data_IF_932981715697
#
_entry.id   IF_932981715697
#
_cell.length_a   1.000
_cell.length_b   1.000
_cell.length_c   1.000
_cell.angle_alpha   90.00
_cell.angle_beta   90.00
_cell.angle_gamma   90.00
#
_symmetry.space_group_name_H-M   'P 1'
#
loop_
_entity.id
_entity.type
_entity.pdbx_description
1 polymer ?
#
# COMPACT_ATOMS: atom_id res chain seq x y z
N UNK A 1 -2.72 26.15 1.32
CA UNK A 1 -3.52 24.98 1.92
C UNK A 1 -2.24 24.56 3.08
N UNK A 2 -2.18 24.38 4.10
CA UNK A 2 -1.70 23.87 5.54
C UNK A 2 -1.52 22.16 5.18
N UNK A 3 -0.51 21.36 4.97
CA UNK A 3 -0.35 20.37 4.03
C UNK A 3 -1.21 19.10 5.13
N UNK A 4 -1.41 19.28 6.14
CA UNK A 4 -2.17 18.64 7.08
C UNK A 4 -3.78 18.40 6.63
N UNK A 5 -3.97 20.06 6.17
CA UNK A 5 -5.62 19.90 5.54
C UNK A 5 -5.58 19.61 4.41
N UNK A 6 -4.70 19.12 3.43
CA UNK A 6 -4.76 18.60 1.85
C UNK A 6 -4.66 16.93 2.31
N UNK A 7 -4.06 16.70 3.72
CA UNK A 7 -4.00 14.76 3.71
C UNK A 7 -5.29 14.17 4.20
N UNK A 8 -6.16 15.75 5.04
CA UNK A 8 -7.15 15.25 6.06
C UNK A 8 -8.41 15.43 4.49
N UNK A 9 -8.12 16.20 3.30
CA UNK A 9 -8.67 16.59 2.29
C UNK A 9 -8.87 15.12 1.26
N UNK A 10 -7.80 14.26 1.01
CA UNK A 10 -7.23 12.91 0.86
C UNK A 10 -7.86 11.83 1.34
N UNK A 11 -7.81 11.60 2.83
CA UNK A 11 -8.71 10.99 3.60
C UNK A 11 -10.21 11.37 3.01
N UNK A 12 -10.72 12.38 3.38
CA UNK A 12 -12.11 12.22 3.63
C UNK A 12 -12.74 11.80 2.17
N UNK A 13 -11.75 12.02 0.60
CA UNK A 13 -12.19 11.38 -0.27
C UNK A 13 -11.78 9.44 -0.71
N UNK A 14 -11.25 10.04 0.08
CA UNK A 14 -11.26 7.89 0.01
C UNK A 14 -12.54 7.21 1.02
N UNK A 15 -12.70 7.78 1.93
CA UNK A 15 -13.95 7.45 2.55
C UNK A 15 -15.80 7.82 1.82
N UNK A 16 -15.49 9.06 1.03
CA UNK A 16 -16.16 9.14 0.16
C UNK A 16 -16.36 7.79 -0.82
N UNK A 17 -15.56 7.55 -1.30
CA UNK A 17 -15.30 6.66 -2.55
C UNK A 17 -15.77 4.98 -1.65
N UNK A 18 -15.01 5.33 -0.43
CA UNK A 18 -15.70 3.97 0.33
C UNK A 18 -17.31 3.39 0.45
N UNK A 19 -17.24 4.54 1.15
CA UNK A 19 -19.38 5.10 0.93
C UNK A 19 -20.02 4.65 -0.16
N UNK A 20 -19.57 4.87 -1.30
CA UNK A 20 -19.84 4.72 -2.78
C UNK A 20 -20.12 3.52 -2.99
N UNK A 21 -19.14 2.62 -2.36
CA UNK A 21 -19.26 1.32 -2.84
C UNK A 21 -19.79 0.48 -1.87
N UNK A 22 -20.33 0.97 -0.65
CA UNK A 22 -20.83 0.49 0.69
C UNK A 22 -22.49 0.36 0.02
N UNK A 23 -22.65 1.91 -0.86
CA UNK A 23 -24.20 2.09 -1.52
C UNK A 23 -24.57 1.49 -2.33
N UNK A 24 -23.65 1.28 -3.37
CA UNK A 24 -23.91 0.32 -4.63
C UNK A 24 -24.02 -1.27 -4.17
N UNK A 25 -23.43 -1.75 -3.47
CA UNK A 25 -23.72 -3.03 -2.99
C UNK A 25 -25.03 -2.87 -2.04
N UNK A 26 -25.14 -2.63 -1.13
CA UNK A 26 -26.58 -2.27 -0.42
C UNK A 26 -27.61 -1.57 -1.47
N UNK A 27 -27.53 -1.12 -2.19
CA UNK A 27 -28.76 -0.89 -3.19
C UNK A 27 -28.99 -2.37 -4.63
N UNK A 28 -28.06 -3.03 -4.52
CA UNK A 28 -28.15 -4.02 -5.10
C UNK A 28 -27.67 -3.62 -6.45
N UNK A 29 -27.20 -2.47 -6.98
CA UNK A 29 -26.45 -2.19 -8.31
C UNK A 29 -25.11 -2.92 -8.63
N UNK A 30 -24.44 -3.58 -6.99
CA UNK A 30 -23.66 -4.29 -7.58
C UNK A 30 -23.55 -5.48 -6.83
N UNK A 31 -22.94 -6.54 -6.95
CA UNK A 31 -22.88 -7.74 -6.33
C UNK A 31 -21.29 -7.99 -6.03
N UNK A 32 -21.25 -9.51 -5.32
CA UNK A 32 -19.48 -9.61 -5.14
C UNK A 32 -19.05 -10.16 -6.32
N UNK A 33 -19.86 -10.71 -7.78
CA UNK A 33 -19.03 -11.08 -8.73
C UNK A 33 -18.59 -9.54 -9.89
N UNK A 34 -19.15 -8.64 -9.63
CA UNK A 34 -18.97 -7.34 -9.95
C UNK A 34 -18.03 -6.82 -9.25
N UNK A 35 -17.42 -6.83 -7.51
CA UNK A 35 -16.37 -6.61 -7.04
C UNK A 35 -14.98 -7.40 -7.66
N UNK A 36 -15.09 -8.58 -8.31
CA UNK A 36 -14.08 -9.15 -8.37
C UNK A 36 -13.41 -8.48 -10.09
N UNK A 37 -14.69 -8.31 -11.22
CA UNK A 37 -14.05 -7.56 -12.07
C UNK A 37 -13.52 -6.15 -12.00
N UNK A 38 -14.15 -5.23 -11.16
CA UNK A 38 -13.52 -3.97 -10.24
C UNK A 38 -12.55 -4.37 -10.11
N UNK A 39 -11.71 -5.49 -9.32
CA UNK A 39 -10.75 -5.93 -8.64
C UNK A 39 -9.46 -5.59 -9.89
N UNK A 40 -10.02 -6.87 -10.69
CA UNK A 40 -8.87 -7.40 -11.55
C UNK A 40 -8.83 -6.25 -12.88
N UNK A 41 -9.70 -5.46 -13.27
CA UNK A 41 -9.95 -3.90 -13.70
C UNK A 41 -8.56 -3.16 -13.12
N UNK A 42 -8.82 -2.97 -12.14
CA UNK A 42 -7.72 -1.65 -11.28
C UNK A 42 -6.33 -2.69 -11.35
N UNK A 43 -6.44 -4.10 -10.68
CA UNK A 43 -5.05 -4.46 -10.69
C UNK A 43 -4.16 -5.10 -11.67
N UNK A 44 -5.10 -4.98 -12.90
CA UNK A 44 -3.98 -5.77 -14.35
C UNK A 44 -4.02 -4.50 -15.36
N UNK A 45 -4.79 -3.12 -14.89
CA UNK A 45 -4.59 -1.75 -16.16
C UNK A 45 -4.77 -0.96 -15.32
N UNK A 46 -5.51 -0.46 -14.45
CA UNK A 46 -5.64 1.10 -13.99
C UNK A 46 -4.24 1.23 -12.99
N UNK A 47 -3.67 0.20 -11.66
CA UNK A 47 -2.70 0.59 -11.28
C UNK A 47 -1.53 0.43 -11.95
N UNK A 48 -0.95 -0.57 -12.60
CA UNK A 48 -0.10 -0.55 -13.86
C UNK A 48 0.06 0.62 -13.99
N UNK A 49 -1.14 1.46 -15.09
CA UNK A 49 -1.06 2.65 -16.20
C UNK A 49 -1.02 3.71 -14.98
N UNK A 50 -1.15 3.67 -14.18
CA UNK A 50 -1.11 4.87 -13.05
C UNK A 50 0.71 4.81 -13.05
N UNK A 51 0.95 4.24 -12.30
CA UNK A 51 2.35 3.72 -11.47
C UNK A 51 3.17 4.36 -12.80
N UNK A 52 3.31 3.66 -14.55
CA UNK A 52 4.00 3.65 -15.43
C UNK A 52 3.68 5.36 -15.87
N UNK A 53 2.61 5.86 -15.75
CA UNK A 53 2.79 7.33 -16.37
C UNK A 53 2.73 8.70 -15.19
N UNK A 54 2.41 8.71 -14.09
CA UNK A 54 3.07 8.99 -13.03
C UNK A 54 4.67 9.01 -13.00
N UNK A 55 5.34 7.96 -13.02
CA UNK A 55 6.93 7.94 -13.14
C UNK A 55 7.54 8.75 -14.05
N UNK A 56 6.71 8.36 -15.39
CA UNK A 56 7.22 9.09 -16.52
C UNK A 56 7.52 10.39 -16.56
N UNK A 57 6.13 10.90 -16.29
CA UNK A 57 5.43 12.15 -15.68
C UNK A 57 6.48 13.09 -14.92
N UNK A 58 6.55 12.44 -13.72
CA UNK A 58 7.29 13.08 -12.29
C UNK A 58 8.40 12.51 -12.23
N UNK A 59 9.21 11.64 -12.67
CA UNK A 59 10.73 11.71 -12.48
C UNK A 59 11.84 11.70 -13.07
N UNK A 60 12.62 12.83 -12.76
CA UNK A 60 13.88 12.99 -13.44
C UNK A 60 14.71 12.21 -13.58
N UNK A 61 15.89 12.02 -14.68
CA UNK A 61 16.92 11.43 -15.13
C UNK A 61 17.67 11.37 -13.51
N UNK A 62 17.75 12.52 -13.35
CA UNK A 62 19.37 13.15 -12.31
C UNK A 62 19.01 13.18 -10.93
N UNK A 63 17.61 12.83 -10.65
CA UNK A 63 17.20 12.05 -9.48
C UNK A 63 16.84 11.01 -9.18
N UNK A 64 16.46 10.19 -9.92
CA UNK A 64 16.79 8.82 -10.10
C UNK A 64 18.20 8.40 -9.14
N UNK A 65 19.06 9.03 -9.25
CA UNK A 65 20.00 8.07 -9.00
C UNK A 65 20.66 9.37 -7.30
N UNK A 66 20.21 10.39 -7.02
CA UNK A 66 20.26 11.12 -6.22
C UNK A 66 19.61 10.43 -4.79
N UNK A 67 18.49 9.08 -5.45
CA UNK A 67 17.63 8.58 -4.48
C UNK A 67 17.54 7.10 -3.73
N UNK A 68 19.09 6.89 -4.03
CA UNK A 68 18.97 5.44 -4.18
C UNK A 68 19.41 5.19 -2.56
N UNK A 69 19.44 6.42 -1.97
CA UNK A 69 19.05 5.95 -0.39
C UNK A 69 18.12 5.47 0.57
N UNK A 70 16.83 5.91 -0.35
CA UNK A 70 15.65 5.36 -0.40
C UNK A 70 15.34 3.84 -0.40
N UNK A 71 16.52 3.12 -1.23
CA UNK A 71 16.63 1.76 -1.33
C UNK A 71 17.07 1.16 -0.31
N UNK A 72 17.76 1.77 0.32
CA UNK A 72 18.44 0.92 1.73
C UNK A 72 17.70 1.41 2.49
N UNK A 73 16.87 2.53 2.95
CA UNK A 73 15.70 2.85 4.23
C UNK A 73 14.69 1.86 3.81
N UNK A 74 14.62 1.58 2.62
CA UNK A 74 13.27 0.35 2.24
C UNK A 74 13.63 -1.02 2.88
N UNK A 75 14.55 -1.42 2.67
CA UNK A 75 15.40 -2.35 3.41
C UNK A 75 15.08 -2.45 4.81
N UNK A 76 15.97 -1.26 5.09
CA UNK A 76 15.83 -1.27 6.85
C UNK A 76 14.65 -1.52 7.38
N UNK A 77 13.55 -0.63 6.88
CA UNK A 77 12.09 -0.67 7.35
C UNK A 77 11.50 -2.03 7.32
N UNK A 78 12.05 -2.78 6.27
CA UNK A 78 11.09 -3.96 5.97
C UNK A 78 11.63 -4.97 6.66
N UNK A 79 13.32 -5.14 7.12
CA UNK A 79 13.81 -5.58 8.30
C UNK A 79 13.15 -5.56 9.31
N UNK A 80 12.73 -4.10 10.06
CA UNK A 80 12.28 -3.68 11.28
C UNK A 80 10.73 -4.48 11.39
N UNK A 81 10.31 -4.18 10.43
CA UNK A 81 8.41 -4.49 10.02
C UNK A 81 8.74 -5.89 10.54
N UNK A 82 9.12 -7.12 9.59
CA UNK A 82 9.52 -8.24 10.14
C UNK A 82 10.04 -8.58 11.04
N UNK A 83 10.40 -8.23 12.14
CA UNK A 83 10.69 -8.01 13.76
C UNK A 83 9.85 -7.60 14.23
N UNK A 84 9.45 -7.03 14.21
CA UNK A 84 8.26 -5.94 15.23
C UNK A 84 6.40 -7.40 15.04
N UNK A 85 6.75 -7.43 13.41
CA UNK A 85 5.63 -8.88 13.04
C UNK A 85 5.64 -10.31 13.77
N UNK A 86 6.83 -10.47 13.85
CA UNK A 86 7.76 -11.34 14.69
C UNK A 86 7.40 -11.51 16.11
N UNK A 87 7.85 -10.82 16.15
CA UNK A 87 7.77 -10.43 18.18
C UNK A 87 6.38 -9.96 18.44
N UNK A 88 5.51 -9.25 17.65
CA UNK A 88 3.93 -8.99 17.79
C UNK A 88 3.01 -10.60 17.75
N UNK A 89 3.14 -11.01 16.59
CA UNK A 89 2.83 -12.42 16.48
C UNK A 89 3.03 -13.47 17.72
N UNK A 90 4.07 -13.54 18.41
CA UNK A 90 4.51 -14.16 19.82
C UNK A 90 3.59 -14.00 21.17
N UNK A 91 3.42 -12.58 20.96
CA UNK A 91 2.68 -11.65 21.88
C UNK A 91 1.03 -11.95 21.89
N UNK A 92 0.66 -11.89 20.54
CA UNK A 92 -0.97 -12.45 20.68
C UNK A 92 -1.37 -13.77 20.63
N UNK A 93 0.16 -14.65 20.60
CA UNK A 93 -0.38 -16.16 20.76
C UNK A 93 -0.34 -16.78 19.72
N UNK A 94 -0.15 -16.36 17.99
CA UNK A 94 -0.56 -16.38 17.24
C UNK A 94 0.48 -17.88 16.70
N UNK A 95 -0.88 -18.15 15.86
CA UNK A 95 0.19 -20.18 15.33
C UNK A 95 -0.14 -20.11 13.79
N UNK A 96 0.50 -21.02 13.55
CA UNK A 96 0.26 -21.28 11.79
C UNK A 96 -0.09 -20.37 10.64
N UNK A 97 -0.99 -20.87 10.25
CA UNK A 97 -1.52 -19.75 9.02
C UNK A 97 -1.88 -18.44 9.58
N UNK A 98 -2.83 -18.34 10.80
CA UNK A 98 -2.72 -16.99 11.12
C UNK A 98 -2.02 -16.06 11.63
N UNK A 99 -0.85 -16.42 12.00
CA UNK A 99 0.63 -15.95 12.66
C UNK A 99 1.08 -15.16 11.05
N UNK A 100 1.40 -16.26 9.90
CA UNK A 100 1.68 -15.63 8.57
C UNK A 100 0.89 -15.08 8.24
N UNK A 101 -0.26 -14.72 8.36
CA UNK A 101 -1.03 -13.73 7.55
C UNK A 101 -1.27 -12.28 8.48
N UNK A 102 -1.10 -12.24 9.67
CA UNK A 102 -0.58 -11.40 10.82
C UNK A 102 0.20 -10.61 10.32
N UNK A 103 1.60 -11.54 10.02
CA UNK A 103 2.81 -10.93 9.62
C UNK A 103 3.04 -10.56 8.12
N UNK A 104 2.55 -11.09 7.34
CA UNK A 104 1.87 -10.21 6.08
C UNK A 104 1.16 -9.04 5.74
N UNK A 105 0.26 -8.91 6.76
CA UNK A 105 -0.62 -7.64 7.37
C UNK A 105 0.11 -6.86 7.99
N UNK A 106 0.97 -7.05 8.87
CA UNK A 106 1.97 -5.88 9.76
C UNK A 106 2.97 -5.50 8.71
N UNK A 107 2.94 -6.16 7.85
CA UNK A 107 4.35 -6.06 6.92
C UNK A 107 3.75 -4.85 5.76
N UNK A 108 3.09 -5.20 5.03
CA UNK A 108 2.22 -4.79 3.68
C UNK A 108 1.42 -3.61 3.51
N UNK A 109 1.68 -2.58 3.35
CA UNK A 109 1.13 -1.28 3.42
C UNK A 109 0.29 -0.71 2.29
N UNK A 110 -0.49 -0.27 2.11
CA UNK A 110 -1.61 -0.10 1.29
C UNK A 110 -0.94 1.31 0.73
N UNK A 111 0.33 1.22 -0.29
CA UNK A 111 1.13 2.20 -0.59
C UNK A 111 0.80 2.56 -1.89
N UNK A 112 0.18 1.14 -2.48
CA UNK A 112 -0.45 1.53 -4.61
C UNK A 112 -1.36 2.26 -4.46
N UNK A 113 -2.51 2.38 -3.88
CA UNK A 113 -4.19 2.64 -2.97
C UNK A 113 -3.93 4.26 -2.73
N UNK A 114 -3.25 3.94 -0.96
CA UNK A 114 -3.37 5.39 -0.42
C UNK A 114 -2.25 5.99 -0.19
N UNK A 115 -0.70 5.38 -0.33
CA UNK A 115 0.39 5.89 -0.01
C UNK A 115 0.88 7.12 -1.49
N UNK A 116 0.62 6.49 -2.40
CA UNK A 116 0.83 6.94 -3.86
C UNK A 116 -0.21 8.54 -3.82
N UNK A 117 -1.68 8.63 -4.11
CA UNK A 117 -1.69 10.13 -3.65
C UNK A 117 -1.66 10.76 -2.62
N UNK A 118 -1.66 10.44 -1.24
CA UNK A 118 -1.46 10.73 0.16
C UNK A 118 0.11 11.90 0.25
N UNK A 119 1.11 10.88 -0.80
CA UNK A 119 2.40 11.50 -0.85
C UNK A 119 2.50 12.24 -1.70
N UNK A 120 2.61 12.45 -3.12
CA UNK A 120 2.39 13.13 -4.51
C UNK A 120 1.41 14.59 -3.96
N UNK A 121 0.49 14.66 -3.12
CA UNK A 121 -0.43 15.64 -2.76
C UNK A 121 0.65 16.17 -1.44
N UNK A 122 1.30 15.78 -0.96
CA UNK A 122 2.00 16.43 0.37
C UNK A 122 3.50 16.99 -0.32
N UNK A 123 3.99 16.11 -0.99
CA UNK A 123 5.42 16.54 -1.84
C UNK A 123 4.99 16.73 -3.24
N UNK A 124 4.10 17.39 -4.09
CA UNK A 124 4.11 17.58 -5.46
C UNK A 124 4.83 17.42 -6.98
N UNK A 125 6.53 17.90 -5.92
CA UNK A 125 7.66 18.05 -6.87
C UNK A 125 8.26 16.33 -6.53
N UNK A 126 8.62 15.89 -5.65
CA UNK A 126 9.50 14.66 -5.40
C UNK A 126 8.67 13.29 -5.05
N UNK A 127 7.52 13.81 -4.10
CA UNK A 127 6.52 12.53 -3.73
C UNK A 127 6.83 11.33 -4.88
N UNK A 128 6.26 11.73 -6.05
CA UNK A 128 6.03 10.43 -6.66
C UNK A 128 7.14 9.59 -6.96
N UNK A 129 8.38 10.70 -6.72
CA UNK A 129 10.10 9.80 -7.09
C UNK A 129 10.22 8.63 -5.75
N UNK A 130 10.18 9.56 -4.82
CA UNK A 130 10.16 9.09 -3.39
C UNK A 130 9.40 7.40 -3.35
N UNK A 131 8.15 7.91 -4.10
CA UNK A 131 7.29 6.28 -4.07
C UNK A 131 6.86 5.57 -4.71
N UNK A 132 7.73 5.83 -6.26
CA UNK A 132 8.39 4.61 -6.85
C UNK A 132 9.67 4.38 -6.73
N UNK A 133 10.51 4.90 -6.57
CA UNK A 133 11.64 4.09 -6.03
C UNK A 133 11.27 2.82 -4.74
N UNK A 134 10.41 3.45 -3.91
CA UNK A 134 10.23 2.41 -2.93
C UNK A 134 9.05 1.32 -2.97
N UNK A 135 8.23 1.66 -3.91
CA UNK A 135 7.55 0.42 -5.21
C UNK A 135 8.55 -0.38 -5.01
N UNK A 136 9.67 -0.41 -6.18
CA UNK A 136 10.27 -1.35 -6.57
C UNK A 136 10.58 -2.51 -5.01
N UNK A 137 11.11 -1.64 -4.25
CA UNK A 137 11.56 -2.69 -3.17
C UNK A 137 10.55 -3.29 -2.55
N UNK A 138 9.08 -2.31 -2.62
CA UNK A 138 7.94 -3.23 -1.87
C UNK A 138 7.41 -4.60 -2.85
N UNK A 139 7.47 -4.20 -3.82
CA UNK A 139 6.76 -5.10 -4.70
C UNK A 139 7.90 -6.46 -4.60
N UNK A 140 9.40 -6.66 -4.77
CA UNK A 140 9.97 -7.26 -4.81
C UNK A 140 9.65 -7.78 -3.38
N UNK A 141 9.65 -7.47 -1.87
CA UNK A 141 9.34 -8.15 -0.97
C UNK A 141 7.69 -8.71 -0.99
N UNK A 142 7.03 -8.20 -1.43
CA UNK A 142 5.80 -9.01 -2.09
C UNK A 142 5.68 -10.10 -2.29
N UNK A 143 6.05 -10.19 -3.69
CA UNK A 143 6.42 -11.29 -4.76
C UNK A 143 7.04 -12.26 -4.17
N UNK A 144 7.85 -12.15 -2.91
CA UNK A 144 9.53 -12.90 -2.54
C UNK A 144 8.44 -13.23 -0.95
N UNK A 145 8.62 -12.22 -0.09
CA UNK A 145 8.01 -12.72 1.41
C UNK A 145 6.83 -13.05 1.60
N UNK A 146 6.21 -12.07 0.99
CA UNK A 146 4.78 -11.32 0.81
C UNK A 146 3.89 -12.74 0.15
N UNK A 147 4.21 -13.21 -0.85
CA UNK A 147 3.52 -15.02 -1.18
C UNK A 147 3.90 -15.96 -0.30
N UNK A 148 5.18 -16.05 0.22
CA UNK A 148 5.40 -17.21 1.05
C UNK A 148 4.20 -16.81 2.95
N UNK A 149 4.37 -16.07 3.05
CA UNK A 149 3.38 -15.68 4.28
C UNK A 149 1.97 -15.83 4.08
N UNK A 150 1.19 -15.57 2.81
CA UNK A 150 -0.05 -15.79 2.44
C UNK A 150 -0.16 -16.98 2.17
N UNK A 151 0.83 -18.39 1.77
CA UNK A 151 0.08 -19.30 1.62
C UNK A 151 0.52 -19.94 2.60
N UNK A 152 -1.37 -20.91 2.47
CA UNK A 152 -1.61 -21.97 3.67
C UNK A 152 -0.23 -23.06 3.99
N UNK A 153 -0.22 -23.34 5.05
CA UNK A 153 0.69 -24.31 5.71
C UNK A 153 1.07 -25.84 5.06
N UNK A 154 -0.08 -26.01 4.50
CA UNK A 154 -0.22 -27.32 3.30
C UNK A 154 0.18 -27.13 2.03
N UNK A 155 1.07 -26.32 1.59
CA UNK A 155 1.24 -25.84 0.65
C UNK A 155 2.79 -26.21 0.27
N UNK A 156 3.20 -27.52 0.20
CA UNK A 156 4.49 -28.11 -0.34
C UNK A 156 5.31 -27.58 -1.87
N UNK A 157 4.09 -26.63 -2.11
CA UNK A 157 4.60 -26.00 -3.22
C UNK A 157 4.97 -24.67 -3.40
N UNK A 158 5.72 -24.66 -2.08
CA UNK A 158 6.43 -22.99 -2.16
C UNK A 158 7.72 -22.74 -2.86
N UNK A 159 7.86 -23.15 -3.93
CA UNK A 159 8.85 -22.90 -4.64
C UNK A 159 9.01 -21.32 -5.13
N UNK A 160 9.84 -20.78 -5.25
CA UNK A 160 9.84 -19.46 -5.12
C UNK A 160 9.89 -19.50 -6.83
N UNK A 161 9.05 -19.04 -7.41
CA UNK A 161 8.78 -19.10 -8.31
C UNK A 161 8.90 -17.77 -9.28
N UNK A 162 10.04 -17.54 -9.72
CA UNK A 162 10.28 -16.14 -10.65
C UNK A 162 9.22 -15.43 -11.99
N UNK A 163 8.73 -16.46 -12.47
CA UNK A 163 7.68 -16.10 -13.27
C UNK A 163 6.56 -15.25 -12.43
N UNK A 164 6.30 -15.59 -11.12
CA UNK A 164 5.34 -14.27 -10.17
C UNK A 164 6.03 -13.02 -9.84
N UNK A 165 7.17 -12.90 -10.19
CA UNK A 165 7.33 -11.25 -10.37
C UNK A 165 6.96 -10.56 -11.34
N UNK A 166 6.80 -11.75 -12.08
CA UNK A 166 6.79 -10.56 -13.79
C UNK A 166 5.12 -10.51 -13.94
N UNK A 167 4.67 -9.29 -13.51
CA UNK A 167 3.20 -9.04 -13.17
C UNK A 167 3.08 -7.59 -13.80
N UNK A 168 1.43 -6.80 -13.94
CA UNK A 168 1.65 -6.09 -14.71
C UNK A 168 2.13 -4.58 -14.05
N UNK A 169 2.06 -4.34 -12.74
CA UNK A 169 2.75 -3.49 -11.96
C UNK A 169 4.35 -3.87 -12.11
N UNK A 170 5.06 -4.58 -12.01
CA UNK A 170 6.48 -4.66 -12.15
C UNK A 170 7.31 -4.77 -13.40
N UNK A 171 6.25 -5.32 -14.58
CA UNK A 171 6.72 -4.47 -15.74
C UNK A 171 6.47 -3.13 -16.62
N UNK A 172 5.11 -2.48 -15.92
CA UNK A 172 5.26 -1.01 -15.73
C UNK A 172 5.87 -0.11 -15.21
N UNK A 173 6.44 -0.61 -13.83
CA UNK A 173 7.40 -0.07 -13.20
C UNK A 173 8.95 -0.18 -13.91
N UNK A 174 9.23 -1.33 -14.30
CA UNK A 174 10.45 -1.18 -15.56
C UNK A 174 10.45 -0.71 -16.44
N UNK A 175 9.41 -0.61 -16.88
CA UNK A 175 9.48 0.24 -18.36
C UNK A 175 9.14 1.59 -18.38
N UNK A 176 8.24 2.32 -16.65
CA UNK A 176 8.78 3.85 -16.75
C UNK A 176 10.28 3.80 -16.57
N UNK A 177 11.18 2.92 -15.59
CA UNK A 177 12.22 3.33 -15.18
C UNK A 177 13.33 3.35 -16.87
N UNK A 178 12.45 2.85 -17.32
CA UNK A 178 13.34 2.51 -19.50
C UNK A 178 13.04 3.82 -19.88
N UNK A 179 11.94 4.37 -19.99
CA UNK A 179 11.55 5.58 -20.38
C UNK A 179 12.05 6.94 -19.84
N UNK A 180 12.36 6.66 -18.33
CA UNK A 180 13.24 7.96 -17.48
C UNK A 180 14.54 8.09 -17.78
N UNK A 181 14.94 6.93 -18.02
CA UNK A 181 16.57 6.78 -18.14
C UNK A 181 17.08 7.22 -19.88
N UNK A 182 16.12 6.50 -20.68
CA UNK A 182 16.47 6.87 -22.00
C UNK A 182 15.87 8.15 -22.40
N UNK A 183 14.87 8.91 -21.41
CA UNK A 183 14.41 10.48 -22.26
C UNK A 183 13.47 10.29 -22.89
N UNK A 184 13.26 9.37 -23.27
CA UNK A 184 11.44 9.03 -24.10
C UNK A 184 10.50 9.49 -23.72
N UNK A 185 9.80 10.66 -24.26
CA UNK A 185 8.67 11.58 -23.78
C UNK A 185 7.21 10.27 -25.04
N UNK A 186 6.64 10.66 -24.62
CA UNK A 186 5.16 10.19 -24.83
C UNK A 186 4.29 10.88 -25.84
N UNK A 187 4.60 10.52 -27.01
CA UNK A 187 3.14 11.19 -27.51
C UNK A 187 1.57 12.37 -26.88
N UNK A 188 1.62 13.16 -27.22
CA UNK A 188 0.42 14.01 -25.82
C UNK A 188 -0.82 13.08 -25.75
N UNK A 189 -1.18 12.55 -27.34
CA UNK A 189 -2.29 11.45 -26.79
C UNK A 189 -2.40 10.62 -25.97
N UNK A 190 -1.06 9.38 -26.29
CA UNK A 190 -0.63 8.57 -25.52
C UNK A 190 -1.01 8.79 -24.18
N UNK A 191 -0.11 10.08 -23.53
CA UNK A 191 0.32 10.62 -22.51
C UNK A 191 -1.38 11.09 -21.61
N UNK A 192 -1.79 11.30 -22.25
CA UNK A 192 -3.29 12.14 -21.63
C UNK A 192 -4.49 10.92 -21.75
N UNK A 193 -4.59 10.43 -22.31
CA UNK A 193 -5.43 8.74 -22.75
C UNK A 193 -5.07 7.78 -21.19
N UNK A 194 -3.51 7.76 -21.33
CA UNK A 194 -2.62 7.09 -19.94
C UNK A 194 -3.12 7.45 -18.41
N UNK A 195 -2.80 8.90 -18.53
CA UNK A 195 -3.60 9.68 -17.26
C UNK A 195 -4.82 9.43 -16.88
N UNK A 196 -5.44 9.48 -17.66
CA UNK A 196 -7.28 9.66 -17.44
C UNK A 196 -7.35 7.76 -16.86
N UNK A 197 -6.82 7.00 -17.69
CA UNK A 197 -6.74 5.54 -17.11
C UNK A 197 -6.35 5.26 -16.06
N UNK A 198 -5.15 5.80 -15.80
CA UNK A 198 -4.70 5.51 -14.59
C UNK A 198 -5.22 6.16 -13.18
N UNK A 199 -5.40 7.70 -13.14
CA UNK A 199 -6.74 8.02 -12.45
C UNK A 199 -7.98 7.46 -12.10
N UNK A 200 -8.47 6.43 -12.67
CA UNK A 200 -9.63 5.84 -12.67
C UNK A 200 -8.93 4.64 -11.34
N UNK A 201 -7.29 4.67 -11.02
CA UNK A 201 -7.13 3.29 -10.19
C UNK A 201 -7.15 3.79 -8.52
N UNK A 202 -7.29 4.77 -8.39
CA UNK A 202 -7.51 5.51 -6.45
C UNK A 202 -9.29 4.80 -6.00
N UNK A 203 -10.14 5.72 -7.14
CA UNK A 203 -11.59 5.97 -6.84
C UNK A 203 -11.96 4.36 -7.15
N UNK A 204 -11.37 3.88 -7.91
CA UNK A 204 -12.00 1.86 -8.59
C UNK A 204 -11.81 1.61 -7.08
N UNK A 205 -10.28 1.06 -6.84
CA UNK A 205 -9.57 0.46 -5.75
C UNK A 205 -10.99 0.89 -4.50
N UNK A 206 -10.69 2.32 -3.95
CA UNK A 206 -11.60 2.55 -3.09
C UNK A 206 -13.27 2.05 -2.94
N UNK A 207 -13.48 2.24 -4.12
CA UNK A 207 -15.24 1.66 -4.43
C UNK A 207 -15.22 0.50 -4.51
N UNK A 208 -14.69 -0.57 -4.31
CA UNK A 208 -14.08 -1.95 -4.21
C UNK A 208 -13.73 -2.41 -2.76
N UNK A 209 -13.09 -1.57 -2.20
CA UNK A 209 -12.77 -1.73 -0.82
C UNK A 209 -14.07 -1.24 0.20
N UNK A 210 -14.83 -0.78 -0.11
CA UNK A 210 -15.99 -0.37 0.44
C UNK A 210 -17.49 -1.34 0.20
N UNK A 211 -17.43 -1.47 -1.24
CA UNK A 211 -17.97 -2.86 -1.86
C UNK A 211 -17.90 -3.99 -0.64
N UNK A 212 -16.85 -4.40 -1.05
CA UNK A 212 -16.26 -5.59 0.18
C UNK A 212 -16.31 -5.31 1.75
N UNK A 213 -16.58 -4.59 1.68
CA UNK A 213 -16.71 -3.96 4.09
C UNK A 213 -18.07 -4.34 3.72
N UNK A 214 -18.86 -4.13 2.63
CA UNK A 214 -20.14 -4.16 2.94
C UNK A 214 -20.96 -5.78 2.93
N UNK A 215 -19.90 -6.40 2.67
CA UNK A 215 -20.26 -8.04 1.83
C UNK A 215 -19.93 -8.87 3.36
N UNK A 216 -19.05 -8.33 4.43
CA UNK A 216 -18.58 -9.06 5.36
C UNK A 216 -19.27 -8.41 6.69
N UNK A 217 -18.90 -9.31 8.22
CA UNK A 217 -19.34 -9.54 8.85
C UNK A 217 -18.51 -8.06 9.69
N UNK A 218 -18.81 -6.84 9.95
CA UNK A 218 -18.37 -6.42 10.52
C UNK A 218 -18.01 -5.99 11.82
N UNK A 219 -18.85 -6.03 12.73
CA UNK A 219 -18.64 -6.45 13.87
C UNK A 219 -17.81 -7.70 14.65
N UNK A 220 -17.91 -8.97 14.08
CA UNK A 220 -17.00 -10.14 14.56
C UNK A 220 -15.73 -10.02 13.72
N UNK A 221 -15.59 -8.77 12.78
CA UNK A 221 -13.99 -8.45 13.34
C UNK A 221 -13.68 -7.61 14.10
N UNK A 222 -14.41 -6.77 14.37
CA UNK A 222 -14.26 -5.58 15.40
C UNK A 222 -13.35 -6.32 16.72
N UNK A 223 -13.93 -7.25 16.89
CA UNK A 223 -13.72 -7.87 18.40
C UNK A 223 -12.30 -8.52 18.33
N UNK A 224 -11.57 -8.13 16.94
CA UNK A 224 -10.36 -8.85 17.18
C UNK A 224 -9.38 -8.45 17.68
N UNK A 225 -8.64 -8.75 18.83
CA UNK A 225 -7.29 -7.67 19.46
C UNK A 225 -6.09 -7.82 18.78
N UNK A 226 -6.27 -8.54 17.82
CA UNK A 226 -4.75 -8.85 16.79
C UNK A 226 -4.75 -7.76 16.21
N UNK A 227 -6.19 -7.52 15.38
CA UNK A 227 -5.72 -6.38 14.12
C UNK A 227 -5.72 -4.83 14.69
N UNK A 228 -6.12 -4.54 16.36
CA UNK A 228 -5.38 -3.68 16.87
C UNK A 228 -4.46 -3.24 17.24
N UNK A 229 -3.41 -4.65 17.60
CA UNK A 229 -2.10 -4.48 17.40
C UNK A 229 -1.40 -4.08 16.17
N UNK A 230 -1.91 -4.59 15.36
CA UNK A 230 -1.11 -4.09 13.46
C UNK A 230 -1.88 -2.46 14.01
N UNK A 231 -3.08 -2.10 14.16
CA UNK A 231 -3.04 -0.34 14.18
C UNK A 231 -1.90 0.27 15.09
N UNK A 232 -1.75 -0.41 16.47
CA UNK A 232 -1.09 0.31 17.40
C UNK A 232 0.38 0.29 17.11
N UNK A 233 0.91 -0.92 16.70
CA UNK A 233 2.44 -1.17 16.08
C UNK A 233 2.72 -0.73 15.35
N UNK A 234 2.38 -1.26 13.92
CA UNK A 234 2.65 -0.87 12.89
C UNK A 234 2.10 0.98 12.53
N UNK A 235 1.12 0.80 12.82
CA UNK A 235 0.17 2.80 12.00
C UNK A 235 0.28 3.72 12.75
N UNK A 236 1.08 2.91 14.55
CA UNK A 236 1.23 4.23 15.06
C UNK A 236 2.44 4.03 15.60
N UNK A 237 3.05 3.32 16.42
CA UNK A 237 4.54 3.37 17.22
C UNK A 237 5.84 3.16 16.08
N UNK A 238 5.51 2.06 15.12
CA UNK A 238 6.37 2.31 14.27
C UNK A 238 6.80 3.22 13.27
N UNK A 239 5.99 4.27 12.64
CA UNK A 239 6.32 5.26 11.97
C UNK A 239 7.23 6.29 13.26
N UNK A 240 6.49 6.16 14.20
CA UNK A 240 7.20 7.03 15.60
C UNK A 240 8.75 7.31 15.28
N UNK A 241 9.19 5.60 15.48
CA UNK A 241 10.08 5.02 15.87
C UNK A 241 11.04 5.37 14.61
N UNK A 242 10.30 4.70 13.43
CA UNK A 242 11.18 5.17 12.79
C UNK A 242 11.11 6.76 11.62
N UNK A 243 10.55 7.53 11.79
CA UNK A 243 10.65 8.57 11.99
C UNK A 243 12.10 9.51 12.40
N UNK A 244 12.04 9.03 13.78
CA UNK A 244 12.98 9.64 14.78
C UNK A 244 14.13 8.60 14.13
N UNK A 245 14.44 7.69 13.96
CA UNK A 245 15.51 7.04 13.47
C UNK A 245 15.99 7.55 12.62
N UNK A 246 15.55 8.07 11.80
CA UNK A 246 15.52 8.24 10.14
C UNK A 246 16.10 9.91 10.54
N UNK A 247 15.97 10.56 11.23
CA UNK A 247 16.27 11.93 12.01
C UNK A 247 17.95 12.18 12.26
N UNK A 248 18.41 10.63 12.63
CA UNK A 248 20.00 10.30 12.47
C UNK A 248 20.53 10.17 11.20
N UNK A 249 20.04 10.02 10.21
CA UNK A 249 20.71 9.80 9.15
C UNK A 249 20.70 11.13 7.83
N UNK A 250 22.21 11.01 7.02
CA UNK A 250 21.79 12.30 6.33
C UNK A 250 21.01 11.98 5.12
N UNK A 251 19.31 12.06 5.49
CA UNK A 251 18.25 12.43 4.60
C UNK A 251 17.31 14.24 4.28
N UNK A 252 17.02 13.34 3.61
CA UNK A 252 16.00 14.83 3.80
C UNK A 252 14.59 14.70 4.50
N UNK A 253 14.17 16.03 4.78
CA UNK A 253 12.93 16.26 5.31
C UNK A 253 11.66 15.48 4.91
N UNK A 254 11.58 15.38 3.35
CA UNK A 254 10.87 15.06 2.43
C UNK A 254 10.99 13.51 2.48
N UNK A 255 12.32 13.15 2.12
CA UNK A 255 12.49 11.21 2.59
C UNK A 255 12.04 10.77 4.05
N UNK A 256 12.58 11.48 4.93
CA UNK A 256 12.22 11.23 6.10
C UNK A 256 10.60 10.79 6.49
N UNK A 257 9.93 12.02 6.14
CA UNK A 257 8.62 11.83 6.22
C UNK A 257 7.31 10.97 5.38
N UNK A 258 8.23 10.44 3.97
CA UNK A 258 7.14 10.34 3.05
C UNK A 258 7.73 8.85 3.35
N UNK A 259 9.02 7.92 4.15
CA UNK A 259 9.11 6.82 4.55
C UNK A 259 8.66 6.27 5.33
N UNK A 260 8.49 7.73 6.62
CA UNK A 260 7.67 7.13 7.83
C UNK A 260 6.16 6.89 7.58
N UNK A 261 5.72 7.89 6.66
CA UNK A 261 4.20 8.00 6.59
C UNK A 261 4.12 6.65 5.54
N UNK A 262 4.86 6.20 4.97
CA UNK A 262 4.52 4.68 3.85
C UNK A 262 4.42 3.64 4.76
N UNK A 263 5.32 3.85 5.99
CA UNK A 263 5.43 2.49 6.69
C UNK A 263 4.05 2.70 7.57
N UNK A 264 3.31 4.01 7.98
CA UNK A 264 1.97 3.74 8.92
C UNK A 264 0.61 3.39 7.52
N UNK A 265 0.74 3.12 6.49
CA UNK A 265 0.02 2.81 5.39
C UNK A 265 -1.07 1.51 6.16
N UNK A 266 -2.22 1.64 5.95
CA UNK A 266 -2.99 0.66 6.53
C UNK A 266 -2.51 -0.56 5.76
N UNK A 267 -3.16 -1.51 5.95
CA UNK A 267 -2.95 -3.33 5.30
C UNK A 267 -3.06 -3.15 4.21
N UNK A 268 -2.12 -3.90 2.85
CA UNK A 268 -2.33 -4.13 1.60
C UNK A 268 -3.78 -4.68 1.47
N UNK A 269 -4.51 -4.39 0.26
CA UNK A 269 -5.32 -4.91 -0.16
C UNK A 269 -4.89 -6.48 -1.22
N UNK A 270 -4.20 -6.52 -1.59
CA UNK A 270 -2.79 -7.53 -2.45
C UNK A 270 -2.68 -8.58 -0.78
N UNK A 271 -2.69 -8.48 0.16
CA UNK A 271 -2.50 -9.22 0.87
C UNK A 271 -4.37 -10.85 1.10
N UNK A 272 -4.96 -9.95 0.82
CA UNK A 272 -6.25 -10.77 0.84
C UNK A 272 -6.17 -11.40 -0.78
N UNK A 273 -6.26 -10.79 -1.49
CA UNK A 273 -6.00 -11.75 -2.89
C UNK A 273 -4.92 -12.86 -3.01
N UNK A 274 -3.52 -12.59 -2.40
CA UNK A 274 -2.50 -13.74 -2.09
C UNK A 274 -3.12 -14.75 -1.29
N UNK A 275 -3.81 -13.95 -0.24
CA UNK A 275 -4.15 -15.14 1.03
C UNK A 275 -5.59 -16.40 -0.12
N UNK A 276 -6.25 -15.87 -0.62
CA UNK A 276 -7.66 -16.40 -1.96
C UNK A 276 -6.85 -17.34 -2.77
N UNK A 277 -5.47 -16.57 -3.46
CA UNK A 277 -5.29 -17.07 -4.40
C UNK A 277 -4.29 -18.73 -3.68
N UNK A 278 -3.72 -18.37 -2.75
CA UNK A 278 -2.65 -19.65 -2.04
C UNK A 278 -3.25 -20.50 -1.47
N UNK A 279 -4.85 -20.04 -0.84
CA UNK A 279 -5.37 -21.15 -0.38
C UNK A 279 -5.26 -20.95 1.18
N UNK A 280 -4.99 -20.14 1.95
CA UNK A 280 -4.85 -19.06 3.20
C UNK A 280 -6.00 -18.52 3.51
N UNK A 281 -6.32 -17.80 4.76
CA UNK A 281 -7.60 -17.20 5.27
C UNK A 281 -7.85 -15.83 4.70
N UNK A 282 -8.45 -16.13 3.52
CA UNK A 282 -8.82 -14.47 3.25
C UNK A 282 -9.90 -13.36 3.75
N UNK A 283 -10.26 -14.41 4.63
CA UNK A 283 -11.35 -13.17 5.62
C UNK A 283 -10.80 -13.08 7.13
N UNK A 284 -9.64 -13.79 7.00
CA UNK A 284 -8.90 -13.18 8.33
C UNK A 284 -8.36 -12.05 7.83
N UNK A 285 -8.06 -11.64 6.85
CA UNK A 285 -6.89 -10.92 6.02
C UNK A 285 -7.52 -9.55 5.65
N UNK A 286 -9.07 -10.05 5.22
CA UNK A 286 -9.85 -9.01 4.93
C UNK A 286 -10.49 -8.34 6.11
N UNK A 287 -10.55 -8.77 7.50
CA UNK A 287 -10.81 -8.13 8.94
C UNK A 287 -9.57 -7.22 9.12
N UNK A 288 -8.32 -7.66 9.42
CA UNK A 288 -7.30 -7.02 9.47
C UNK A 288 -7.40 -5.84 8.29
N UNK A 289 -7.56 -5.44 6.93
CA UNK A 289 -7.95 -4.88 5.90
C UNK A 289 -8.90 -3.41 6.90
N UNK A 290 -9.96 -3.92 6.98
CA UNK A 290 -11.12 -3.82 7.01
C UNK A 290 -10.70 -2.74 8.74
N UNK A 291 -10.21 -3.23 9.36
CA UNK A 291 -10.00 -2.54 10.89
C UNK A 291 -9.12 -1.41 10.21
N UNK A 292 -7.95 -1.78 9.90
CA UNK A 292 -6.78 -1.01 9.49
C UNK A 292 -7.06 -0.22 8.34
N UNK A 293 -7.93 0.22 7.94
CA UNK A 293 -8.41 1.41 7.06
C UNK A 293 -9.29 2.55 7.63
N UNK A 294 -9.85 1.66 8.33
CA UNK A 294 -11.72 2.49 8.95
C UNK A 294 -10.38 3.58 10.07
N UNK A 295 -9.40 2.43 10.51
CA UNK A 295 -8.75 3.10 11.71
C UNK A 295 -7.72 4.38 10.97
N UNK A 296 -7.16 4.00 9.90
CA UNK A 296 -6.13 4.77 9.28
C UNK A 296 -6.93 6.47 9.07
N UNK A 297 -8.03 6.59 8.93
CA UNK A 297 -9.26 7.93 9.08
C UNK A 297 -8.28 8.79 10.09
N UNK A 298 -8.15 8.13 11.07
CA UNK A 298 -7.48 8.85 12.48
C UNK A 298 -6.06 8.93 12.42
N UNK A 299 -5.66 7.63 12.54
CA UNK A 299 -3.97 7.63 12.24
C UNK A 299 -3.26 8.42 11.92
N UNK A 300 -3.25 8.16 10.22
CA UNK A 300 -2.84 9.26 9.30
C UNK A 300 -2.60 10.52 9.53
N UNK A 301 -3.60 11.23 9.96
CA UNK A 301 -3.37 12.31 10.51
C UNK A 301 -2.55 12.96 11.44
N UNK A 302 -2.94 11.77 12.88
CA UNK A 302 -2.61 12.28 13.93
C UNK A 302 -0.95 12.06 14.10
N UNK A 303 -0.18 10.91 12.91
CA UNK A 303 0.98 10.76 12.82
C UNK A 303 1.58 11.73 12.08
N UNK A 304 0.92 11.93 11.19
CA UNK A 304 1.87 13.42 10.51
C UNK A 304 1.78 14.85 10.97
N UNK A 305 0.48 14.81 11.85
CA UNK A 305 0.65 15.94 12.73
C UNK A 305 1.64 15.83 13.87
N UNK A 306 2.36 14.81 14.56
CA UNK A 306 3.25 14.32 15.31
C UNK A 306 4.96 14.61 14.37
N UNK A 307 4.93 14.28 13.54
CA UNK A 307 5.92 14.32 12.08
C UNK A 307 6.24 16.08 12.20
N UNK A 308 5.15 17.01 12.37
CA UNK A 308 5.28 18.26 12.56
C UNK A 308 5.70 19.35 13.48
N UNK A 309 5.61 18.26 14.70
CA UNK A 309 6.32 18.73 15.65
C UNK A 309 7.87 18.33 16.28
N UNK A 310 7.97 17.07 15.86
CA UNK A 310 9.51 16.42 16.06
C UNK A 310 10.34 17.07 15.14
N UNK A 311 9.74 17.43 13.84
CA UNK A 311 10.96 17.90 13.24
C UNK A 311 10.63 19.00 12.48
#
# INVERSE_FOLDING_TARGET
MNTFSILTAQIGMFVIYMLAGVILIRTRVMNRENLEVISKFVIKLALPVMIFINTVNGVERKTLFHSLSIFLIAGIMYICLFLLSYISGIFFHLHGNHRQLYSAMSVFGNVGFMGIPIVTSIYPENGMLYICVFTIIDQLMLWTAGVRLTSGTDSQKNRFDFRKLINPVTVSILLAVICVLTGIRLPDVLNNSLQKIGQTATPLAMIYLGGVFACIDVLKNIQRLDYYGIVILKMLLFPLFFYVLLGYLPVSSEIRTTMALTSAMPVMSSVVMMANAYGSDGDYAMGGILVTTICSVFTLPFIYWIFHFIG
#
